data_IF_197590333392
#
_entry.id   IF_197590333392
#
_cell.length_a   1.000
_cell.length_b   1.000
_cell.length_c   1.000
_cell.angle_alpha   90.00
_cell.angle_beta   90.00
_cell.angle_gamma   90.00
#
_symmetry.space_group_name_H-M   'P 1'
#
loop_
_entity.id
_entity.type
_entity.pdbx_description
1 polymer ?
#
# COMPACT_ATOMS: atom_id res chain seq x y z
N UNK A 1 -52.80 29.02 -19.10
CA UNK A 1 -52.35 27.75 -18.23
C UNK A 1 -51.52 26.92 -18.99
N UNK A 2 -50.16 27.53 -19.29
CA UNK A 2 -49.40 26.83 -18.62
C UNK A 2 -49.29 25.59 -18.33
N UNK A 3 -47.43 24.79 -19.10
CA UNK A 3 -47.11 23.73 -19.41
C UNK A 3 -46.44 23.60 -20.62
N UNK A 4 -44.92 24.53 -20.22
CA UNK A 4 -44.05 23.69 -20.83
C UNK A 4 -43.38 22.59 -20.33
N UNK A 5 -42.67 22.34 -21.17
CA UNK A 5 -41.60 20.97 -21.13
C UNK A 5 -41.80 19.90 -22.78
N UNK A 6 -40.25 19.83 -23.20
CA UNK A 6 -39.48 19.18 -23.04
C UNK A 6 -38.23 19.36 -23.83
N UNK A 7 -36.77 20.10 -23.89
CA UNK A 7 -35.97 19.52 -25.01
C UNK A 7 -35.67 18.37 -25.21
N UNK A 8 -35.41 17.81 -26.31
CA UNK A 8 -35.72 16.67 -26.63
C UNK A 8 -33.69 16.50 -27.28
N UNK A 9 -33.95 15.60 -25.88
CA UNK A 9 -32.55 15.09 -25.62
C UNK A 9 -31.63 14.16 -27.12
N UNK A 10 -30.95 14.69 -27.28
CA UNK A 10 -29.78 14.90 -28.60
C UNK A 10 -30.19 12.60 -28.42
N UNK A 11 -30.32 11.89 -29.70
CA UNK A 11 -29.75 10.51 -29.61
C UNK A 11 -28.66 9.99 -29.34
N UNK A 12 -28.94 8.69 -28.34
CA UNK A 12 -27.75 8.44 -27.92
C UNK A 12 -26.62 8.05 -29.14
N UNK A 13 -25.64 8.33 -28.83
CA UNK A 13 -24.30 8.32 -29.05
C UNK A 13 -24.05 6.52 -29.50
N UNK A 14 -24.92 5.51 -30.11
CA UNK A 14 -24.24 3.87 -29.70
C UNK A 14 -22.93 3.95 -30.07
N UNK A 15 -22.61 3.28 -28.72
CA UNK A 15 -21.50 2.33 -28.42
C UNK A 15 -20.88 1.64 -29.93
N UNK A 16 -19.99 1.72 -30.05
CA UNK A 16 -19.58 0.67 -31.60
C UNK A 16 -19.24 -0.35 -30.29
N UNK A 17 -20.13 -1.24 -30.72
CA UNK A 17 -19.30 -3.05 -30.45
C UNK A 17 -18.18 -3.14 -30.80
N UNK A 18 -17.13 -2.94 -30.13
CA UNK A 18 -15.73 -3.42 -29.85
C UNK A 18 -15.89 -4.98 -30.89
N UNK A 19 -15.16 -5.16 -32.07
CA UNK A 19 -14.80 -5.66 -32.80
C UNK A 19 -14.48 -6.73 -32.09
N UNK A 20 -15.86 -8.41 -31.70
CA UNK A 20 -15.06 -9.59 -30.83
C UNK A 20 -14.03 -9.96 -31.83
N UNK A 21 -13.01 -9.71 -31.40
CA UNK A 21 -11.45 -10.53 -31.43
C UNK A 21 -11.38 -11.59 -30.63
N UNK A 22 -12.18 -12.78 -31.21
CA UNK A 22 -11.70 -14.05 -30.98
C UNK A 22 -10.47 -14.30 -29.56
N UNK A 23 -10.94 -15.07 -28.60
CA UNK A 23 -9.60 -14.95 -27.26
C UNK A 23 -8.47 -16.03 -28.29
N UNK A 24 -7.27 -14.57 -28.40
CA UNK A 24 -6.29 -14.95 -28.88
C UNK A 24 -5.50 -14.22 -27.26
N UNK A 25 -6.26 -14.15 -25.93
CA UNK A 25 -5.40 -13.14 -25.19
C UNK A 25 -4.85 -14.46 -23.88
N UNK A 26 -4.11 -14.76 -24.03
CA UNK A 26 -3.39 -15.58 -22.72
C UNK A 26 -2.91 -17.02 -23.63
N UNK A 27 -1.75 -17.02 -24.18
CA UNK A 27 -1.12 -18.15 -24.36
C UNK A 27 -0.51 -18.43 -23.10
N UNK A 28 -0.78 -19.77 -21.91
CA UNK A 28 0.18 -19.84 -21.17
C UNK A 28 1.61 -19.68 -21.38
N UNK A 29 2.44 -18.49 -20.92
CA UNK A 29 3.72 -18.18 -21.35
C UNK A 29 4.28 -20.21 -21.10
N UNK A 30 5.26 -20.08 -21.82
CA UNK A 30 6.53 -21.18 -21.32
C UNK A 30 6.39 -21.24 -20.03
N UNK A 31 5.89 -22.74 -19.56
CA UNK A 31 6.51 -23.11 -18.32
C UNK A 31 7.87 -22.77 -17.78
N UNK A 32 7.90 -21.81 -16.85
CA UNK A 32 8.68 -21.15 -15.93
C UNK A 32 9.49 -22.72 -14.86
N UNK A 33 9.69 -23.76 -15.43
CA UNK A 33 10.36 -24.65 -14.58
C UNK A 33 10.98 -24.43 -13.20
N UNK A 34 10.82 -25.28 -11.93
CA UNK A 34 10.56 -24.69 -11.26
C UNK A 34 12.49 -24.22 -10.93
N UNK A 35 13.06 -25.12 -11.73
CA UNK A 35 14.90 -24.95 -11.65
C UNK A 35 15.43 -23.27 -11.83
N UNK A 36 14.32 -22.64 -12.77
CA UNK A 36 14.50 -21.51 -13.26
C UNK A 36 14.76 -20.28 -12.62
N UNK A 37 13.53 -20.42 -11.15
CA UNK A 37 12.52 -19.44 -10.23
C UNK A 37 13.37 -19.84 -8.88
N UNK A 38 13.62 -18.24 -8.36
CA UNK A 38 14.02 -18.39 -6.86
C UNK A 38 12.77 -17.68 -5.98
N UNK A 39 12.75 -18.17 -4.83
CA UNK A 39 12.07 -18.01 -4.04
C UNK A 39 12.65 -16.61 -3.25
N UNK A 40 11.17 -15.48 -3.23
CA UNK A 40 12.04 -14.85 -2.44
C UNK A 40 10.56 -14.67 -1.60
N UNK A 41 11.69 -13.55 0.06
CA UNK A 41 10.96 -13.28 0.90
C UNK A 41 10.90 -11.39 0.41
N UNK A 42 10.00 -10.71 0.92
CA UNK A 42 9.66 -9.53 1.04
C UNK A 42 9.87 -8.97 2.42
N UNK A 43 10.93 -8.08 2.50
CA UNK A 43 11.39 -8.21 3.94
C UNK A 43 11.16 -6.59 4.34
N UNK A 44 11.26 -5.81 3.63
CA UNK A 44 11.97 -4.20 3.99
C UNK A 44 10.78 -3.01 3.12
N UNK A 45 10.68 -2.05 3.26
CA UNK A 45 9.91 -1.01 2.66
C UNK A 45 10.50 0.42 3.49
N UNK A 46 11.40 0.58 2.48
CA UNK A 46 12.15 1.71 3.06
C UNK A 46 10.94 2.97 2.51
N UNK A 47 10.17 3.34 3.14
CA UNK A 47 9.26 4.76 2.50
C UNK A 47 10.05 6.34 3.19
N UNK A 48 10.05 6.96 1.82
CA UNK A 48 10.45 8.23 2.12
C UNK A 48 9.27 9.26 1.80
N UNK A 49 8.84 10.24 2.83
CA UNK A 49 7.78 11.00 3.65
C UNK A 49 7.47 11.76 2.37
N UNK A 50 8.62 12.54 1.52
CA UNK A 50 8.21 13.63 0.51
C UNK A 50 7.74 13.09 -0.73
N UNK A 51 7.20 11.61 -0.95
CA UNK A 51 6.24 11.30 -2.20
C UNK A 51 5.33 10.08 -2.79
N UNK A 52 5.55 9.70 -1.31
CA UNK A 52 4.97 7.94 -1.35
C UNK A 52 6.12 7.48 -2.37
N UNK A 53 7.47 7.31 -2.10
CA UNK A 53 7.97 6.26 -2.95
C UNK A 53 9.33 5.95 -1.53
N UNK A 54 9.40 4.63 -2.18
CA UNK A 54 10.18 4.20 -1.18
C UNK A 54 10.69 2.36 -2.35
N UNK A 55 11.65 1.93 -1.64
CA UNK A 55 11.92 0.76 -2.25
C UNK A 55 11.89 -0.36 -1.57
N UNK A 56 11.38 -1.43 -2.43
CA UNK A 56 10.89 -2.92 -1.55
C UNK A 56 12.44 -3.74 -1.79
N UNK A 57 12.97 -4.37 -0.95
CA UNK A 57 13.85 -4.64 -0.77
C UNK A 57 13.52 -6.23 -0.59
N UNK A 58 13.58 -7.32 -1.60
CA UNK A 58 13.36 -8.99 -2.37
C UNK A 58 14.53 -9.38 -1.66
N UNK A 59 14.95 -10.59 -0.54
CA UNK A 59 15.74 -11.17 -0.60
C UNK A 59 15.32 -12.90 -0.94
N UNK A 60 16.29 -13.79 -1.15
CA UNK A 60 16.13 -14.92 -1.23
C UNK A 60 15.76 -15.63 -0.05
N UNK A 61 14.75 -16.64 -0.06
CA UNK A 61 14.44 -17.19 0.84
C UNK A 61 15.84 -18.54 0.56
N UNK A 62 16.48 -18.35 1.38
CA UNK A 62 17.67 -19.43 1.96
C UNK A 62 17.25 -20.10 3.17
N UNK A 63 17.11 -21.95 2.61
CA UNK A 63 17.02 -22.14 4.21
C UNK A 63 18.48 -22.51 4.97
N UNK A 64 19.53 -22.14 4.49
CA UNK A 64 20.55 -22.23 5.52
C UNK A 64 21.07 -20.45 5.85
N UNK A 65 21.61 -20.02 6.98
CA UNK A 65 21.91 -19.04 7.60
C UNK A 65 23.02 -18.50 7.04
N UNK A 66 22.96 -17.67 5.63
CA UNK A 66 24.37 -16.90 5.36
C UNK A 66 24.60 -16.11 6.14
N UNK A 67 26.15 -16.21 6.42
CA UNK A 67 26.19 -14.68 6.74
C UNK A 67 25.63 -13.28 6.67
N UNK A 68 24.81 -12.59 7.16
CA UNK A 68 23.70 -11.74 6.92
C UNK A 68 23.74 -10.82 6.19
N UNK A 69 25.19 -10.02 6.40
CA UNK A 69 26.10 -9.06 5.35
C UNK A 69 26.40 -9.50 4.12
N UNK A 70 26.64 -10.81 3.72
CA UNK A 70 26.73 -11.15 2.81
C UNK A 70 25.39 -11.75 1.45
N UNK A 71 24.45 -11.35 2.25
CA UNK A 71 22.98 -12.02 1.82
C UNK A 71 22.96 -10.84 0.47
N UNK A 72 21.95 -11.48 -0.45
CA UNK A 72 21.80 -10.81 -1.93
C UNK A 72 20.65 -9.96 -1.88
N UNK A 73 20.23 -9.28 -2.46
CA UNK A 73 18.94 -8.48 -1.94
C UNK A 73 19.01 -7.84 -3.63
N UNK A 74 17.36 -8.30 -4.16
CA UNK A 74 16.84 -7.31 -5.64
C UNK A 74 16.11 -6.08 -4.72
N UNK A 75 16.54 -4.71 -5.42
CA UNK A 75 15.49 -3.32 -5.04
C UNK A 75 15.09 -2.85 -5.99
N UNK A 76 13.59 -3.01 -5.49
CA UNK A 76 12.42 -2.44 -6.25
C UNK A 76 12.25 -1.14 -6.23
N UNK A 77 12.62 0.00 -6.94
CA UNK A 77 11.88 1.25 -6.48
C UNK A 77 10.15 1.56 -6.78
N UNK A 78 9.36 1.86 -6.04
CA UNK A 78 8.14 1.94 -5.89
C UNK A 78 7.73 3.28 -5.46
N UNK A 79 6.35 3.80 -6.00
CA UNK A 79 5.75 5.13 -5.86
C UNK A 79 4.56 4.99 -5.83
N UNK A 80 3.98 6.50 -5.43
CA UNK A 80 2.63 6.69 -5.45
C UNK A 80 1.68 5.74 -4.77
N UNK A 81 0.84 5.01 -5.27
CA UNK A 81 -0.55 3.95 -4.63
C UNK A 81 -0.27 3.14 -4.70
N UNK A 82 0.90 2.21 -5.32
CA UNK A 82 1.32 1.17 -5.14
C UNK A 82 2.05 1.49 -4.07
N UNK A 83 3.31 2.39 -3.51
CA UNK A 83 3.61 2.25 -2.51
C UNK A 83 3.02 2.39 -0.57
N UNK A 84 1.83 3.45 -1.44
CA UNK A 84 0.80 3.97 -0.44
C UNK A 84 -0.14 2.24 0.17
N UNK A 85 -0.21 1.70 -0.88
CA UNK A 85 -1.34 0.43 -0.21
C UNK A 85 -0.48 -0.72 -0.08
N UNK A 86 1.03 -0.98 -0.25
CA UNK A 86 1.83 -1.90 0.72
C UNK A 86 1.92 -1.45 1.76
N UNK A 87 2.63 -0.07 2.49
CA UNK A 87 2.14 0.86 3.82
C UNK A 87 1.29 0.22 4.80
N UNK A 88 0.03 0.66 4.06
CA UNK A 88 -1.25 0.32 4.83
C UNK A 88 -1.15 -1.33 4.93
N UNK A 89 -0.74 -2.17 4.08
CA UNK A 89 -1.04 -3.50 4.23
C UNK A 89 0.72 -3.69 5.54
N UNK A 90 1.60 -3.22 5.53
CA UNK A 90 2.65 -3.76 6.24
C UNK A 90 2.39 -3.18 7.98
N UNK A 91 1.01 -1.88 7.81
CA UNK A 91 0.93 -1.41 9.08
C UNK A 91 -0.58 -2.47 9.78
N UNK A 92 -0.56 -3.33 8.99
CA UNK A 92 -2.41 -4.60 8.99
C UNK A 92 -3.39 -3.53 8.95
N UNK A 93 -3.34 -2.22 8.56
CA UNK A 93 -4.53 -1.44 8.37
C UNK A 93 -5.19 -1.39 6.84
N UNK A 94 -6.81 -0.78 6.60
CA UNK A 94 -7.17 -1.09 5.25
C UNK A 94 -7.49 0.50 5.41
N UNK A 95 -7.52 1.24 3.97
CA UNK A 95 -7.90 2.45 3.41
C UNK A 95 -9.47 2.30 3.92
N UNK A 96 -9.78 3.87 4.31
CA UNK A 96 -11.45 3.71 4.80
C UNK A 96 -12.23 3.61 3.09
N UNK A 97 -11.72 3.54 1.63
CA UNK A 97 -12.14 3.61 0.71
C UNK A 97 -11.21 2.52 -0.41
N UNK A 98 -11.39 1.34 -0.95
CA UNK A 98 -10.69 0.69 -1.44
C UNK A 98 -9.97 1.22 -2.72
N UNK A 99 -8.37 1.08 -2.72
CA UNK A 99 -7.29 1.42 -3.63
C UNK A 99 -7.54 1.01 -5.07
N UNK A 100 -7.02 1.40 -6.02
CA UNK A 100 -6.96 0.54 -7.26
C UNK A 100 -6.20 -0.52 -7.38
N UNK A 101 -5.19 -1.53 -6.50
CA UNK A 101 -5.14 -2.74 -6.73
C UNK A 101 -6.38 -3.63 -5.35
N UNK A 102 -7.01 -2.72 -4.03
CA UNK A 102 -8.06 -3.64 -3.88
C UNK A 102 -9.03 -3.80 -4.65
N UNK A 103 -9.84 -2.60 -5.48
CA UNK A 103 -10.36 -2.86 -6.57
C UNK A 103 -10.18 -3.52 -7.27
N UNK A 104 -9.06 -3.92 -8.45
CA UNK A 104 -9.03 -4.68 -8.97
C UNK A 104 -8.76 -6.35 -8.42
N UNK A 105 -9.01 -6.61 -6.95
CA UNK A 105 -9.08 -7.97 -6.16
C UNK A 105 -10.26 -7.86 -6.03
N UNK A 106 -10.74 -7.26 -5.85
CA UNK A 106 -12.46 -7.06 -5.45
C UNK A 106 -13.41 -7.74 -7.04
N UNK A 107 -12.98 -7.09 -7.92
CA UNK A 107 -13.09 -7.00 -9.35
C UNK A 107 -12.75 -9.04 -9.83
N UNK A 108 -11.98 -9.17 -9.36
CA UNK A 108 -11.13 -11.03 -9.68
C UNK A 108 -12.04 -11.44 -8.76
N UNK A 109 -12.57 -11.30 -7.26
CA UNK A 109 -12.99 -11.87 -6.71
C UNK A 109 -14.75 -12.60 -7.47
N UNK A 110 -14.77 -10.84 -7.68
CA UNK A 110 -16.19 -11.08 -8.46
C UNK A 110 -16.54 -12.10 -9.52
N UNK A 111 -15.62 -11.57 -10.43
CA UNK A 111 -15.73 -12.48 -11.70
C UNK A 111 -15.44 -13.50 -11.35
N UNK A 112 -14.78 -14.21 -10.38
CA UNK A 112 -14.41 -16.01 -9.73
C UNK A 112 -15.93 -16.26 -9.11
N UNK A 113 -16.51 -15.54 -8.54
CA UNK A 113 -17.71 -16.14 -8.56
C UNK A 113 -19.08 -16.07 -9.03
N UNK A 114 -18.89 -14.79 -10.37
CA UNK A 114 -19.95 -14.97 -11.24
C UNK A 114 -19.81 -16.17 -12.16
N UNK A 115 -18.15 -16.63 -12.56
CA UNK A 115 -18.29 -17.86 -13.40
C UNK A 115 -18.11 -18.81 -13.09
N UNK A 116 -18.25 -19.00 -11.99
CA UNK A 116 -18.11 -20.33 -11.04
C UNK A 116 -16.77 -21.25 -11.49
N UNK A 117 -15.94 -20.56 -11.83
CA UNK A 117 -14.56 -20.75 -11.60
C UNK A 117 -13.43 -21.01 -10.57
N UNK A 118 -12.86 -21.92 -9.96
CA UNK A 118 -11.53 -21.91 -8.82
C UNK A 118 -10.14 -21.31 -9.27
N UNK A 119 -9.97 -20.73 -9.90
CA UNK A 119 -9.13 -19.74 -10.36
C UNK A 119 -8.25 -18.99 -9.07
N UNK A 120 -7.15 -19.18 -8.93
CA UNK A 120 -6.17 -18.22 -7.53
C UNK A 120 -4.91 -17.53 -8.32
N UNK A 121 -4.81 -16.65 -7.82
CA UNK A 121 -3.37 -16.21 -8.12
C UNK A 121 -2.47 -17.13 -6.99
N UNK A 122 -1.31 -17.96 -7.79
CA UNK A 122 -0.85 -18.86 -7.67
C UNK A 122 0.78 -18.59 -7.13
N UNK A 123 1.14 -17.63 -7.76
CA UNK A 123 2.59 -16.89 -7.71
C UNK A 123 2.38 -15.77 -8.54
N UNK A 124 3.55 -15.12 -7.78
CA UNK A 124 3.97 -13.70 -8.90
C UNK A 124 5.07 -13.74 -9.13
N UNK A 125 6.00 -13.92 -10.16
CA UNK A 125 7.11 -14.03 -10.69
C UNK A 125 7.89 -12.47 -11.48
N UNK A 126 9.30 -12.14 -10.91
CA UNK A 126 9.82 -10.98 -11.81
C UNK A 126 10.56 -12.06 -12.89
N UNK A 127 9.76 -11.92 -13.86
CA UNK A 127 10.26 -12.91 -15.41
C UNK A 127 11.75 -12.23 -15.78
N UNK A 128 11.82 -11.04 -16.51
CA UNK A 128 12.42 -10.25 -17.34
C UNK A 128 13.20 -8.89 -16.62
N UNK A 129 14.47 -8.53 -17.46
CA UNK A 129 14.80 -7.11 -16.94
C UNK A 129 14.90 -6.77 -18.98
N UNK A 130 14.08 -5.69 -19.12
CA UNK A 130 14.65 -4.81 -20.29
C UNK A 130 14.61 -3.67 -20.12
N UNK A 131 15.83 -2.69 -21.01
CA UNK A 131 15.67 -1.46 -20.89
C UNK A 131 15.89 -1.14 -19.44
N UNK A 132 16.42 -1.84 -18.13
CA UNK A 132 16.44 -1.25 -17.17
C UNK A 132 14.72 -1.17 -16.55
N UNK A 133 14.14 -1.92 -16.74
CA UNK A 133 12.85 -1.97 -16.10
C UNK A 133 12.85 -3.59 -16.49
N UNK A 134 11.98 -3.81 -14.74
CA UNK A 134 11.86 -5.20 -14.59
C UNK A 134 10.16 -5.46 -15.27
N UNK A 135 10.18 -6.17 -15.59
CA UNK A 135 8.78 -6.81 -15.96
C UNK A 135 8.59 -8.45 -14.53
N UNK A 136 7.14 -8.04 -14.60
CA UNK A 136 6.46 -8.72 -13.55
C UNK A 136 5.21 -9.76 -14.26
N UNK A 137 5.09 -10.99 -13.84
CA UNK A 137 3.95 -12.11 -14.42
C UNK A 137 3.00 -12.21 -12.98
N UNK A 138 2.07 -12.47 -13.22
CA UNK A 138 1.01 -12.94 -12.52
C UNK A 138 0.51 -14.17 -13.12
N UNK A 139 0.88 -15.01 -12.03
CA UNK A 139 0.17 -16.93 -12.68
C UNK A 139 -1.26 -17.14 -11.75
N UNK A 140 -1.94 -17.34 -12.55
CA UNK A 140 -3.12 -18.02 -12.03
C UNK A 140 -3.96 -19.26 -12.56
N UNK A 141 -4.46 -19.73 -11.15
CA UNK A 141 -4.43 -21.27 -11.98
C UNK A 141 -5.57 -21.87 -10.64
N UNK A 142 -5.50 -23.66 -10.42
CA UNK A 142 -6.22 -24.15 -9.73
C UNK A 142 -5.27 -24.09 -8.48
N UNK A 143 -5.05 -24.17 -6.71
CA UNK A 143 -4.26 -24.45 -6.08
C UNK A 143 -4.12 -25.25 -5.33
N UNK A 144 -5.30 -26.26 -6.12
CA UNK A 144 -4.59 -27.59 -5.47
C UNK A 144 -3.88 -28.54 -6.11
N UNK A 145 -3.92 -28.07 -7.39
CA UNK A 145 -3.18 -28.99 -8.67
C UNK A 145 -1.55 -28.09 -8.84
N UNK A 146 -1.80 -26.78 -8.76
CA UNK A 146 -1.29 -26.11 -8.45
C UNK A 146 -0.58 -25.49 -10.47
N UNK A 147 -1.76 -26.08 -11.21
CA UNK A 147 -1.65 -25.91 -12.46
C UNK A 147 -1.87 -24.28 -12.54
N UNK A 148 -0.99 -23.81 -13.74
CA UNK A 148 -1.40 -22.53 -14.30
C UNK A 148 -2.29 -22.47 -15.46
N UNK A 149 -3.46 -22.15 -15.74
CA UNK A 149 -4.85 -22.05 -16.11
C UNK A 149 -3.96 -20.33 -17.29
N UNK A 150 -3.71 -19.78 -17.03
CA UNK A 150 -3.23 -18.65 -17.35
C UNK A 150 -2.54 -17.14 -16.85
N UNK A 151 -1.95 -16.31 -16.93
CA UNK A 151 -0.78 -15.70 -17.09
C UNK A 151 -1.05 -13.83 -17.26
N UNK A 152 -0.73 -12.63 -16.48
CA UNK A 152 -0.39 -12.08 -17.24
C UNK A 152 0.68 -11.16 -16.69
N UNK A 153 0.95 -9.68 -17.65
CA UNK A 153 2.40 -8.71 -17.46
C UNK A 153 1.35 -7.80 -16.37
N UNK A 154 2.70 -7.59 -15.52
CA UNK A 154 2.26 -6.78 -14.58
C UNK A 154 3.41 -5.92 -14.33
N UNK A 155 3.54 -5.11 -13.52
CA UNK A 155 4.79 -4.40 -13.18
C UNK A 155 5.00 -4.31 -11.70
N UNK A 156 6.10 -4.81 -11.59
CA UNK A 156 7.11 -5.79 -10.32
C UNK A 156 6.33 -5.20 -8.85
N UNK A 157 6.24 -4.04 -9.11
CA UNK A 157 5.85 -3.29 -7.83
C UNK A 157 4.46 -3.75 -7.21
N UNK A 158 3.20 -3.81 -8.37
CA UNK A 158 1.83 -4.23 -8.40
C UNK A 158 1.85 -5.77 -8.23
N UNK A 159 2.53 -6.60 -8.68
CA UNK A 159 2.56 -8.03 -8.23
C UNK A 159 2.97 -8.09 -6.66
N UNK A 160 4.17 -7.51 -6.22
CA UNK A 160 4.73 -7.67 -5.00
C UNK A 160 3.40 -7.15 -4.15
N UNK A 161 2.90 -5.93 -4.37
CA UNK A 161 1.77 -5.73 -3.47
C UNK A 161 0.58 -6.68 -3.65
N UNK A 162 0.05 -7.19 -4.48
CA UNK A 162 -0.45 -8.27 -4.49
C UNK A 162 -0.52 -9.55 -3.99
N UNK A 163 1.10 -10.05 -4.29
CA UNK A 163 1.83 -11.19 -3.62
C UNK A 163 1.17 -11.49 -1.99
N UNK A 164 1.87 -9.90 -1.07
CA UNK A 164 1.43 -9.52 -0.19
C UNK A 164 -0.10 -9.82 0.24
N UNK A 165 -0.84 -8.79 -0.35
CA UNK A 165 -2.08 -9.21 -0.02
C UNK A 165 -2.77 -10.63 0.25
N UNK A 166 -2.51 -11.41 -0.71
CA UNK A 166 -2.95 -12.46 -1.13
C UNK A 166 -1.98 -13.69 -0.51
N UNK A 167 -1.34 -12.86 0.03
CA UNK A 167 0.01 -14.38 0.76
C UNK A 167 0.96 -15.48 -0.36
N UNK A 168 0.39 -15.02 -1.25
CA UNK A 168 1.18 -15.98 -2.32
C UNK A 168 2.72 -16.21 -2.59
N UNK A 169 3.25 -17.44 -3.34
CA UNK A 169 4.81 -16.98 -3.42
C UNK A 169 5.01 -15.90 -4.21
N UNK A 170 6.05 -15.15 -4.30
CA UNK A 170 7.10 -14.47 -4.85
C UNK A 170 8.25 -15.46 -5.66
N UNK A 171 8.46 -14.85 -6.85
CA UNK A 171 9.40 -15.60 -7.37
C UNK A 171 10.40 -14.57 -8.31
N UNK A 172 11.67 -15.16 -8.83
CA UNK A 172 12.98 -14.57 -9.59
C UNK A 172 13.20 -15.20 -10.65
N UNK A 173 13.09 -15.02 -11.59
CA UNK A 173 14.05 -15.78 -12.67
C UNK A 173 15.30 -15.35 -12.23
N UNK A 174 16.12 -16.67 -12.51
CA UNK A 174 17.62 -17.37 -11.77
C UNK A 174 18.49 -16.07 -12.87
N UNK A 175 18.45 -15.72 -14.49
CA UNK A 175 19.07 -14.67 -15.39
C UNK A 175 18.78 -13.47 -14.70
N UNK A 176 17.21 -12.90 -13.79
CA UNK A 176 17.38 -11.19 -13.31
C UNK A 176 18.31 -11.29 -12.02
N UNK A 177 18.01 -12.77 -11.44
CA UNK A 177 19.35 -12.68 -9.91
C UNK A 177 20.63 -12.38 -10.39
N UNK A 178 20.69 -13.28 -11.29
CA UNK A 178 21.88 -13.20 -11.20
C UNK A 178 22.95 -11.80 -12.00
N UNK A 179 22.31 -11.29 -12.84
CA UNK A 179 22.26 -9.52 -13.37
C UNK A 179 22.01 -8.76 -12.46
N UNK A 180 21.19 -9.01 -11.42
CA UNK A 180 20.76 -7.52 -10.46
C UNK A 180 20.84 -7.49 -9.11
N UNK A 181 21.22 -8.95 -8.46
CA UNK A 181 20.97 -8.85 -6.94
C UNK A 181 22.37 -8.26 -6.87
N UNK A 182 22.16 -7.43 -5.59
CA UNK A 182 23.49 -6.93 -4.89
C UNK A 182 23.47 -7.30 -3.13
N UNK A 183 25.00 -7.41 -2.99
CA UNK A 183 25.21 -7.61 -1.52
C UNK A 183 24.32 -6.68 -0.81
N UNK A 184 23.73 -7.20 0.29
CA UNK A 184 22.76 -5.59 1.36
C UNK A 184 23.84 -4.88 1.60
N UNK A 185 25.01 -5.48 1.81
CA UNK A 185 26.40 -4.77 2.23
C UNK A 185 26.69 -3.12 1.43
N UNK A 186 26.74 -3.16 -0.09
CA UNK A 186 26.77 -2.30 -0.61
C UNK A 186 25.70 -1.34 -1.10
N UNK A 187 24.35 -1.72 -0.57
CA UNK A 187 23.35 -0.47 -0.30
C UNK A 187 23.00 -0.02 0.35
N UNK A 188 23.13 -0.79 1.96
CA UNK A 188 22.87 0.05 3.17
C UNK A 188 24.32 0.05 4.10
N UNK A 189 24.58 1.42 4.74
CA UNK A 189 25.59 1.13 5.58
C UNK A 189 25.34 -0.13 6.57
N UNK A 190 26.49 -0.11 7.74
CA UNK A 190 26.84 -1.21 8.14
C UNK A 190 25.48 -1.51 9.56
N UNK A 191 25.41 0.32 10.15
CA UNK A 191 24.36 0.33 10.70
C UNK A 191 23.15 -0.38 10.39
N UNK A 192 23.05 0.60 9.41
CA UNK A 192 21.53 0.15 8.92
C UNK A 192 21.54 -1.12 8.09
N UNK A 193 22.40 -1.66 7.94
CA UNK A 193 22.47 -3.27 7.58
C UNK A 193 21.73 -4.36 8.72
N UNK A 194 22.80 -3.90 9.70
CA UNK A 194 22.52 -4.27 10.93
C UNK A 194 20.83 -4.09 11.85
N UNK A 195 20.41 -3.05 11.78
CA UNK A 195 19.00 -2.57 12.10
C UNK A 195 18.46 -3.39 11.51
N UNK A 196 18.20 -3.37 10.18
CA UNK A 196 17.85 -3.96 9.07
C UNK A 196 17.65 -5.82 9.55
N UNK A 197 18.82 -6.15 10.05
CA UNK A 197 18.68 -7.63 9.62
C UNK A 197 18.23 -8.42 11.45
N UNK A 198 18.48 -7.33 12.41
CA UNK A 198 17.61 -7.27 13.54
C UNK A 198 16.14 -7.38 13.39
N UNK A 199 15.81 -6.40 12.87
CA UNK A 199 14.11 -6.04 12.44
C UNK A 199 13.69 -7.56 11.73
N UNK A 200 14.97 -8.52 10.89
CA UNK A 200 14.46 -9.50 10.25
C UNK A 200 14.04 -10.59 10.86
N UNK A 201 14.86 -10.61 12.10
CA UNK A 201 14.36 -11.91 13.27
C UNK A 201 12.95 -11.94 13.90
N UNK A 202 12.32 -10.59 13.59
CA UNK A 202 11.20 -10.26 14.66
C UNK A 202 9.91 -10.42 13.41
N UNK A 203 10.07 -10.64 12.09
CA UNK A 203 8.75 -11.03 10.92
C UNK A 203 8.84 -11.96 10.73
N UNK A 204 9.18 -13.77 11.24
CA UNK A 204 8.88 -14.49 11.19
C UNK A 204 6.99 -15.09 11.98
N UNK A 205 6.50 -13.16 12.18
CA UNK A 205 5.10 -13.47 12.76
C UNK A 205 4.70 -12.18 12.91
N UNK A 206 3.87 -12.07 11.88
CA UNK A 206 3.03 -10.86 11.71
C UNK A 206 1.76 -11.35 13.05
N UNK A 207 1.43 -10.15 13.77
CA UNK A 207 1.66 -9.01 14.37
C UNK A 207 1.67 -8.61 15.60
N UNK A 208 2.00 -7.98 16.78
CA UNK A 208 1.01 -6.79 17.43
C UNK A 208 2.13 -5.75 18.00
N UNK A 209 2.33 -5.06 17.10
CA UNK A 209 2.61 -3.69 17.89
C UNK A 209 1.62 -2.47 17.16
N UNK A 210 0.59 -2.61 17.73
CA UNK A 210 -0.26 -1.42 17.54
C UNK A 210 0.34 -0.22 17.75
N UNK A 211 1.11 0.57 16.77
CA UNK A 211 0.76 2.17 16.69
C UNK A 211 1.65 2.89 15.48
N UNK A 212 0.48 4.21 15.46
CA UNK A 212 0.37 4.68 13.75
C UNK A 212 0.35 4.60 12.46
N UNK A 213 -0.46 5.65 12.08
CA UNK A 213 -1.51 6.14 10.94
C UNK A 213 -3.10 5.68 10.84
N UNK A 214 -3.32 6.73 11.86
CA UNK A 214 -4.47 6.95 11.32
C UNK A 214 -4.47 8.49 10.73
N UNK A 215 -5.85 8.95 10.17
CA UNK A 215 -5.82 10.05 9.59
C UNK A 215 -5.68 11.31 10.87
N UNK A 216 -4.82 12.01 10.73
CA UNK A 216 -4.28 12.88 11.96
C UNK A 216 -5.00 14.05 12.51
N UNK A 217 -6.82 13.78 11.85
CA UNK A 217 -7.75 14.50 12.28
C UNK A 217 -8.60 13.45 12.96
N UNK A 218 -8.63 12.11 12.37
CA UNK A 218 -9.94 11.43 13.01
C UNK A 218 -9.59 10.34 14.08
N UNK A 219 -8.46 10.46 14.06
CA UNK A 219 -7.12 8.86 14.60
C UNK A 219 -6.71 9.51 16.16
N UNK A 220 -7.58 9.04 17.25
CA UNK A 220 -7.20 9.48 18.47
C UNK A 220 -5.64 9.04 18.90
N UNK A 221 -4.36 9.93 19.71
CA UNK A 221 -3.45 9.63 19.84
C UNK A 221 -2.99 9.61 21.03
N UNK A 222 -2.51 8.76 22.31
CA UNK A 222 -2.34 8.45 23.44
C UNK A 222 -1.57 10.24 23.86
N UNK A 223 -0.81 10.84 23.26
CA UNK A 223 -0.45 12.03 23.14
C UNK A 223 -1.46 13.24 22.94
N UNK A 224 -2.53 12.97 22.64
CA UNK A 224 -2.94 14.27 22.05
C UNK A 224 -3.75 14.79 23.38
N UNK A 225 -3.81 16.30 24.13
CA UNK A 225 -4.58 16.84 24.77
C UNK A 225 -5.98 16.42 24.78
N UNK A 226 -6.58 16.27 26.09
CA UNK A 226 -7.50 15.92 26.56
C UNK A 226 -8.95 16.47 25.43
N UNK A 227 -8.95 17.98 25.27
CA UNK A 227 -9.69 18.75 24.41
C UNK A 227 -9.78 18.16 22.64
N UNK A 228 -8.25 17.40 22.52
CA UNK A 228 -8.10 17.64 20.88
C UNK A 228 -8.88 15.79 20.58
N UNK A 229 -8.17 15.25 21.52
CA UNK A 229 -9.15 13.53 21.82
C UNK A 229 -10.62 13.67 21.54
N UNK A 230 -11.09 14.91 22.32
CA UNK A 230 -12.92 15.17 22.56
C UNK A 230 -13.05 15.35 20.92
N UNK A 231 -12.55 16.47 19.98
CA UNK A 231 -13.38 16.83 18.68
C UNK A 231 -12.96 15.98 17.93
N UNK A 232 -11.05 15.45 17.72
CA UNK A 232 -11.42 14.13 17.34
C UNK A 232 -12.13 13.30 17.14
N UNK A 233 -13.00 12.93 18.22
CA UNK A 233 -14.34 12.04 18.27
C UNK A 233 -15.56 12.35 17.90
N UNK A 234 -15.96 13.38 18.30
CA UNK A 234 -17.09 14.32 17.85
C UNK A 234 -17.00 14.23 16.31
N UNK A 235 -15.57 14.84 15.29
CA UNK A 235 -15.74 14.36 14.13
C UNK A 235 -16.00 13.46 13.48
N UNK A 236 -15.29 12.30 14.34
CA UNK A 236 -15.74 11.01 13.75
C UNK A 236 -17.22 10.58 13.99
N UNK A 237 -17.74 11.11 14.45
CA UNK A 237 -19.12 10.52 14.93
C UNK A 237 -19.83 11.90 14.07
N UNK A 238 -19.56 12.98 13.70
CA UNK A 238 -20.11 13.95 13.01
C UNK A 238 -20.06 13.12 11.13
N UNK A 239 -19.03 12.76 10.74
CA UNK A 239 -18.43 12.13 9.72
C UNK A 239 -19.63 10.50 9.25
N UNK A 240 -19.35 10.02 10.78
CA UNK A 240 -20.63 8.56 10.56
C UNK A 240 -21.68 8.89 10.17
N UNK A 241 -22.19 9.92 10.89
CA UNK A 241 -23.35 10.61 10.51
C UNK A 241 -24.01 11.03 9.28
N UNK A 242 -22.92 11.35 8.72
CA UNK A 242 -23.43 11.95 7.40
C UNK A 242 -23.61 13.51 7.96
N UNK A 243 -23.61 14.36 9.07
CA UNK A 243 -23.78 15.67 9.64
C UNK A 243 -22.10 16.08 9.32
N UNK A 244 -22.07 16.86 7.94
CA UNK A 244 -21.05 17.12 7.78
C UNK A 244 -20.93 19.06 7.87
N UNK A 245 -22.59 19.17 8.14
CA UNK A 245 -22.52 20.84 9.28
C UNK A 245 -21.92 21.05 10.42
N UNK A 246 -21.85 19.98 11.27
CA UNK A 246 -21.02 20.08 12.27
C UNK A 246 -19.73 19.66 12.16
N UNK A 247 -19.40 18.39 11.20
CA UNK A 247 -17.66 18.32 10.92
C UNK A 247 -17.23 19.28 10.35
N UNK A 248 -18.10 19.89 9.56
CA UNK A 248 -17.09 21.94 9.12
C UNK A 248 -16.76 22.27 10.01
N UNK A 249 -17.76 22.60 11.36
CA UNK A 249 -17.56 23.59 12.79
C UNK A 249 -16.55 22.63 13.40
N UNK A 250 -16.35 21.54 13.30
CA UNK A 250 -15.25 20.78 14.59
C UNK A 250 -13.60 21.24 13.53
N UNK A 251 -13.91 20.93 12.06
CA UNK A 251 -12.74 21.40 11.32
C UNK A 251 -12.20 22.49 11.47
N UNK A 252 -12.69 23.83 11.49
CA UNK A 252 -12.34 25.33 11.47
C UNK A 252 -12.49 25.30 13.10
N UNK A 253 -12.91 24.58 14.55
CA UNK A 253 -12.45 24.97 15.20
C UNK A 253 -11.08 25.31 15.47
N UNK A 254 -11.12 26.39 16.80
CA UNK A 254 -9.25 27.46 16.67
C UNK A 254 -8.11 26.09 17.00
N UNK A 255 -8.67 24.98 18.08
CA UNK A 255 -7.48 24.29 18.51
C UNK A 255 -7.03 23.05 17.68
N UNK A 256 -8.43 22.82 16.74
CA UNK A 256 -8.01 21.81 15.85
C UNK A 256 -7.40 21.82 14.65
N UNK A 257 -7.53 23.59 14.12
CA UNK A 257 -6.84 24.03 13.19
C UNK A 257 -5.23 24.43 13.65
N UNK A 258 -4.97 24.92 14.60
CA UNK A 258 -3.60 24.82 15.86
C UNK A 258 -2.61 23.73 15.77
N UNK A 259 -3.71 22.41 16.13
CA UNK A 259 -3.07 21.15 15.91
C UNK A 259 -2.90 20.61 14.85
N UNK A 260 -3.87 20.77 13.83
CA UNK A 260 -3.35 20.75 12.03
C UNK A 260 -2.07 21.35 12.06
N UNK A 261 -1.89 22.38 12.26
CA UNK A 261 -0.74 23.91 11.86
C UNK A 261 0.61 23.08 12.56
N UNK A 262 0.72 22.58 13.61
CA UNK A 262 1.72 22.02 14.20
C UNK A 262 2.38 20.58 13.75
N UNK A 263 1.04 19.77 13.51
CA UNK A 263 1.45 18.13 12.52
C UNK A 263 2.19 18.54 10.86
N UNK A 264 1.91 20.33 10.50
CA UNK A 264 2.61 20.63 9.38
C UNK A 264 3.28 21.09 9.64
N UNK A 265 3.98 21.38 10.75
CA UNK A 265 5.40 22.19 10.66
C UNK A 265 6.24 20.59 11.33
N UNK A 266 5.51 20.08 11.92
CA UNK A 266 6.85 18.70 12.16
C UNK A 266 6.84 17.77 10.68
N UNK A 267 5.89 17.78 10.04
CA UNK A 267 6.20 16.94 8.69
C UNK A 267 7.08 17.72 7.96
N UNK A 268 6.97 19.26 8.15
CA UNK A 268 8.06 20.24 7.01
C UNK A 268 9.37 19.80 7.60
N UNK A 269 9.43 19.70 8.90
CA UNK A 269 10.96 19.40 9.66
C UNK A 269 11.01 20.29 10.93
N UNK A 270 9.94 21.58 10.85
CA UNK A 270 10.38 23.07 11.42
C UNK A 270 10.00 22.65 13.24
N UNK A 271 10.73 21.50 13.58
CA UNK A 271 10.22 21.22 14.89
C UNK A 271 10.44 22.44 16.21
N UNK A 272 11.28 23.40 15.57
CA UNK A 272 11.29 24.32 16.72
C UNK A 272 10.20 24.96 16.97
N UNK A 273 9.34 25.60 15.79
CA UNK A 273 7.80 26.02 15.70
C UNK A 273 6.66 25.67 15.89
N UNK A 274 7.28 24.53 15.83
CA UNK A 274 5.89 23.16 16.00
C UNK A 274 5.95 23.25 17.69
N UNK A 275 7.18 22.74 18.22
CA UNK A 275 7.05 22.85 19.75
C UNK A 275 6.61 24.27 20.21
N UNK A 276 6.77 25.41 19.70
CA UNK A 276 6.53 26.79 20.35
C UNK A 276 4.71 26.63 19.88
N UNK A 277 4.02 25.99 19.01
CA UNK A 277 2.91 26.11 18.68
C UNK A 277 2.15 25.16 19.73
N UNK A 278 2.73 24.17 20.05
CA UNK A 278 2.49 22.87 20.87
C UNK A 278 2.38 23.60 22.41
N UNK A 279 3.43 24.51 23.12
CA UNK A 279 3.36 24.94 24.13
C UNK A 279 2.25 25.90 24.04
N UNK A 280 1.55 26.61 23.00
CA UNK A 280 0.93 27.99 22.66
C UNK A 280 -0.69 27.64 23.12
N UNK A 281 -0.51 25.92 22.18
CA UNK A 281 -2.19 24.75 22.37
C UNK A 281 -2.08 24.74 23.67
N UNK A 282 -1.34 24.25 24.38
CA UNK A 282 -1.44 23.79 25.71
C UNK A 282 -2.12 24.78 26.61
N UNK A 283 -1.42 25.95 27.08
CA UNK A 283 -1.61 27.22 27.49
C UNK A 283 -3.00 27.63 27.54
N UNK A 284 -3.51 27.76 26.03
CA UNK A 284 -4.71 28.43 25.82
C UNK A 284 -5.98 27.21 26.42
N UNK A 285 -5.44 25.88 26.44
CA UNK A 285 -6.73 24.55 26.68
C UNK A 285 -6.47 24.98 28.14
N UNK A 286 -4.95 25.40 29.07
CA UNK A 286 -5.06 25.42 30.10
C UNK A 286 -5.55 26.54 30.87
N UNK A 287 -6.16 27.72 30.28
CA UNK A 287 -6.49 28.88 30.87
C UNK A 287 -7.72 28.96 30.12
N UNK A 288 -8.63 28.23 29.31
CA UNK A 288 -9.44 28.06 29.28
C UNK A 288 -10.43 27.01 30.25
N UNK A 289 -9.26 25.91 30.23
CA UNK A 289 -10.10 25.24 31.45
C UNK A 289 -10.59 25.90 33.36
N UNK A 290 -9.31 26.61 33.35
CA UNK A 290 -9.59 27.94 34.60
C UNK A 290 -10.70 28.68 34.47
N UNK A 291 -11.44 28.99 33.39
CA UNK A 291 -12.33 30.00 33.06
C UNK A 291 -14.05 29.39 33.19
N UNK A 292 -14.01 28.20 33.65
CA UNK A 292 -15.08 27.55 33.80
C UNK A 292 -15.39 26.71 35.03
#
# INVERSE_FOLDING_TARGET
MAGGTMAQLCPAQKYVEAPRISCLYFHPGSCLCCFCLRRLSLQLIVQTNESFSGTLILMEETTEPTSTEDAKCLLLQVGGDTMLGISYHAQNKEPPRPMTLNLLLQLLDRGKELSMRDWHLLHVAIVELRESTFIGRLFFGDPTTNEITWDCDCRPSDGCWLALKRMCPLYVHKSVWEECAQPLKVVFSVEQTRALLENMSQFSHVTHREDEVGDPLTSIREADPVVIKRLKRQMAVAISEEDYTTAAKIRDHPYMTKYKMIHEHKQAGRFSEADDLEKDLEKEIKDNDNTL
#
